data_IF_827554799206
#
_entry.id   IF_827554799206
#
_cell.length_a   1.000
_cell.length_b   1.000
_cell.length_c   1.000
_cell.angle_alpha   90.00
_cell.angle_beta   90.00
_cell.angle_gamma   90.00
#
_symmetry.space_group_name_H-M   'P 1'
#
loop_
_entity.id
_entity.type
_entity.pdbx_description
1 polymer ?
#
# COMPACT_ATOMS: atom_id res chain seq x y z
N UNK A 1 -2.71 -15.97 -2.17
CA UNK A 1 -2.49 -15.43 -0.72
C UNK A 1 -2.94 -14.28 -0.29
N UNK A 2 -3.97 -14.99 1.36
CA UNK A 2 -4.83 -13.94 1.79
C UNK A 2 -4.68 -12.32 1.76
N UNK A 3 -4.05 -11.56 2.03
CA UNK A 3 -3.08 -10.40 2.20
C UNK A 3 -3.37 -9.78 0.75
N UNK A 4 -2.80 -10.68 -0.10
CA UNK A 4 -2.93 -9.81 -2.04
C UNK A 4 -4.64 -9.83 -2.13
N UNK A 5 -5.24 -11.06 -1.61
CA UNK A 5 -6.59 -10.57 -2.14
C UNK A 5 -7.31 -9.52 -1.07
N UNK A 6 -6.95 -9.42 -0.13
CA UNK A 6 -7.42 -8.44 0.84
C UNK A 6 -7.03 -6.86 0.18
N UNK A 7 -5.67 -6.76 0.26
CA UNK A 7 -5.10 -5.73 -0.93
C UNK A 7 -6.47 -5.27 -1.78
N UNK A 8 -6.31 -6.39 -2.77
CA UNK A 8 -6.89 -6.25 -3.90
C UNK A 8 -8.79 -5.27 -3.72
N UNK A 9 -9.43 -6.42 -2.63
CA UNK A 9 -10.41 -6.01 -2.14
C UNK A 9 -10.39 -4.29 -1.45
N UNK A 10 -9.39 -3.78 -1.18
CA UNK A 10 -8.86 -2.67 -0.25
C UNK A 10 -9.48 -1.84 -1.34
N UNK A 11 -8.69 -2.07 -2.61
CA UNK A 11 -8.29 -0.74 -4.00
C UNK A 11 -9.44 -0.82 -4.62
N UNK A 12 -10.60 -1.82 -4.61
CA UNK A 12 -11.65 -2.01 -5.08
C UNK A 12 -13.02 -1.37 -4.05
N UNK A 13 -12.76 -1.46 -2.64
CA UNK A 13 -13.24 -1.02 -1.73
C UNK A 13 -13.16 1.21 -1.97
N UNK A 14 -12.01 1.10 -2.04
CA UNK A 14 -11.06 2.51 -2.24
C UNK A 14 -12.32 3.27 -3.34
N UNK A 15 -12.33 2.68 -4.62
CA UNK A 15 -12.61 3.18 -5.86
C UNK A 15 -14.17 3.43 -5.88
N UNK A 16 -14.80 2.41 -4.87
CA UNK A 16 -16.49 2.39 -4.55
C UNK A 16 -16.65 3.71 -3.83
N UNK A 17 -16.04 3.90 -2.65
CA UNK A 17 -15.79 5.00 -1.81
C UNK A 17 -15.56 6.57 -2.74
N UNK A 18 -14.83 6.49 -4.10
CA UNK A 18 -14.75 7.40 -5.19
C UNK A 18 -15.76 8.00 -5.56
N UNK A 19 -16.16 7.54 -5.89
CA UNK A 19 -17.12 6.91 -7.33
C UNK A 19 -18.74 7.59 -6.54
N UNK A 20 -18.79 6.95 -5.36
CA UNK A 20 -19.87 7.41 -4.11
C UNK A 20 -20.64 8.67 -4.43
N UNK A 21 -20.25 9.29 -4.35
CA UNK A 21 -20.23 11.08 -4.38
C UNK A 21 -19.78 11.71 -5.38
N UNK A 22 -20.36 12.73 -5.61
CA UNK A 22 -19.80 14.16 -6.27
C UNK A 22 -18.65 15.37 -5.79
N UNK A 23 -17.67 15.35 -6.10
CA UNK A 23 -16.96 16.49 -5.42
C UNK A 23 -17.98 17.37 -4.73
N UNK A 24 -17.34 18.37 -3.98
CA UNK A 24 -18.67 18.94 -3.17
C UNK A 24 -17.56 20.37 -3.21
N UNK A 25 -18.22 21.78 -3.65
CA UNK A 25 -17.43 23.19 -3.18
C UNK A 25 -18.03 23.33 -1.75
N UNK A 26 -16.78 23.60 -0.77
CA UNK A 26 -17.27 24.25 0.80
C UNK A 26 -17.43 25.63 0.43
N UNK A 27 -18.94 26.35 1.09
CA UNK A 27 -19.00 27.86 0.62
C UNK A 27 -18.30 28.67 0.93
N UNK A 28 -17.38 28.28 1.95
CA UNK A 28 -16.98 29.45 3.12
C UNK A 28 -15.23 29.06 2.60
N UNK A 29 -14.99 28.25 2.77
CA UNK A 29 -13.48 27.66 2.09
C UNK A 29 -13.10 28.12 0.85
N UNK A 30 -14.07 28.19 -0.34
CA UNK A 30 -13.80 27.77 -1.68
C UNK A 30 -13.32 26.44 -1.84
N UNK A 31 -13.07 25.32 -1.02
CA UNK A 31 -11.97 24.23 -1.08
C UNK A 31 -13.20 23.01 -2.13
N UNK A 32 -12.71 22.20 -2.61
CA UNK A 32 -13.35 20.96 -2.99
C UNK A 32 -13.21 19.92 -1.75
N UNK A 33 -13.94 19.17 -1.44
CA UNK A 33 -13.83 17.71 -0.44
C UNK A 33 -14.57 16.58 -0.79
N UNK A 34 -14.50 15.34 -0.21
CA UNK A 34 -15.50 14.75 -0.97
C UNK A 34 -16.28 13.77 0.55
N UNK A 35 -18.03 13.91 0.34
CA UNK A 35 -18.31 13.57 1.44
C UNK A 35 -17.71 12.74 2.41
N UNK A 36 -17.17 11.16 0.87
CA UNK A 36 -16.57 10.31 1.71
C UNK A 36 -14.93 10.35 2.03
N UNK A 37 -14.35 11.50 2.44
CA UNK A 37 -13.01 11.45 2.40
C UNK A 37 -12.00 10.69 3.62
N UNK A 38 -13.23 11.08 4.88
CA UNK A 38 -12.67 10.42 6.08
C UNK A 38 -12.55 8.78 5.82
N UNK A 39 -13.30 7.91 4.80
CA UNK A 39 -13.58 6.21 4.55
C UNK A 39 -12.44 6.49 4.13
N UNK A 40 -11.87 6.97 2.57
CA UNK A 40 -10.79 6.78 1.45
C UNK A 40 -9.88 7.13 2.88
N UNK A 41 -9.47 8.00 3.57
CA UNK A 41 -8.14 7.88 4.49
C UNK A 41 -8.17 6.71 5.14
N UNK A 42 -9.24 6.01 5.64
CA UNK A 42 -8.93 5.09 6.40
C UNK A 42 -8.53 3.97 5.49
N UNK A 43 -9.50 3.52 4.31
CA UNK A 43 -9.46 2.74 3.64
C UNK A 43 -7.49 3.02 2.77
N UNK A 44 -6.75 3.93 3.12
CA UNK A 44 -5.79 4.22 2.53
C UNK A 44 -4.66 3.80 3.36
N UNK A 45 -5.15 4.01 4.96
CA UNK A 45 -4.28 4.12 6.14
C UNK A 45 -4.07 2.43 6.40
N UNK A 46 -5.49 1.63 6.24
CA UNK A 46 -5.05 0.17 5.86
C UNK A 46 -4.52 -0.57 4.84
N UNK A 47 -4.45 0.23 3.69
CA UNK A 47 -3.80 -0.21 2.71
C UNK A 47 -2.05 -0.27 2.62
N UNK A 48 -1.39 1.13 3.30
CA UNK A 48 -0.17 0.97 3.73
C UNK A 48 0.23 0.28 4.83
N UNK A 49 -0.84 -0.38 5.99
CA UNK A 49 -0.15 -1.58 6.53
C UNK A 49 -0.51 -2.66 6.44
N UNK A 50 -1.48 -2.67 5.12
CA UNK A 50 -1.12 -3.75 4.25
C UNK A 50 -0.28 -4.02 3.49
N UNK A 51 0.46 -3.34 2.42
CA UNK A 51 1.56 -3.53 1.62
C UNK A 51 2.55 -3.55 2.34
N UNK A 52 2.83 -2.55 3.53
CA UNK A 52 3.79 -2.77 4.83
C UNK A 52 4.58 -4.17 5.02
N UNK A 53 3.40 -4.95 5.57
CA UNK A 53 3.89 -6.11 5.99
C UNK A 53 3.58 -7.17 4.81
N UNK A 54 3.00 -6.90 3.47
CA UNK A 54 3.43 -7.58 2.51
C UNK A 54 4.95 -7.72 2.02
N UNK A 55 5.64 -6.35 2.10
CA UNK A 55 6.95 -6.00 2.17
C UNK A 55 7.64 -6.93 2.95
N UNK A 56 7.36 -6.66 4.43
CA UNK A 56 8.03 -7.16 5.11
C UNK A 56 8.28 -9.21 4.91
N UNK A 57 6.91 -9.52 4.95
CA UNK A 57 6.60 -11.25 4.41
C UNK A 57 7.60 -11.36 3.29
N UNK A 58 7.50 -10.55 1.89
CA UNK A 58 8.07 -11.27 1.14
C UNK A 58 9.79 -11.01 1.33
N UNK A 59 9.86 -10.21 1.84
CA UNK A 59 11.47 -9.99 2.57
C UNK A 59 12.15 -11.11 3.00
N UNK A 60 10.92 -11.66 4.32
CA UNK A 60 11.89 -12.37 4.97
C UNK A 60 11.43 -14.10 4.16
N UNK A 61 10.92 -14.14 3.76
CA UNK A 61 10.80 -15.16 2.27
C UNK A 61 11.80 -15.36 1.71
N UNK A 62 12.05 -14.19 0.67
CA UNK A 62 13.07 -14.53 0.36
C UNK A 62 14.40 -14.33 0.70
N UNK A 63 15.24 -13.80 2.20
CA UNK A 63 16.09 -13.96 2.64
C UNK A 63 16.21 -15.40 3.43
N UNK A 64 14.86 -16.37 3.52
CA UNK A 64 14.68 -17.77 3.76
C UNK A 64 15.21 -18.70 2.46
N UNK A 65 14.92 -18.61 1.27
CA UNK A 65 14.90 -18.88 0.32
C UNK A 65 14.86 -18.46 -1.14
N UNK A 66 16.08 -19.09 -2.00
CA UNK A 66 16.57 -18.76 -3.33
C UNK A 66 15.46 -18.53 -4.44
N UNK A 67 13.83 -17.88 -4.42
CA UNK A 67 13.47 -18.24 -5.41
C UNK A 67 13.39 -16.63 -5.71
N UNK A 68 13.99 -16.61 -7.01
CA UNK A 68 14.46 -15.55 -7.79
C UNK A 68 12.55 -14.30 -8.31
N UNK A 69 11.94 -14.89 -8.13
CA UNK A 69 10.58 -14.42 -8.45
C UNK A 69 10.52 -13.50 -7.38
N UNK A 70 10.96 -13.60 -6.15
CA UNK A 70 10.70 -12.95 -4.84
C UNK A 70 11.32 -11.93 -4.75
N UNK A 71 12.57 -12.01 -5.07
CA UNK A 71 13.74 -11.18 -5.49
C UNK A 71 13.07 -9.69 -6.43
N UNK A 72 12.50 -10.36 -7.57
CA UNK A 72 12.44 -9.45 -8.61
C UNK A 72 11.21 -8.89 -7.97
N UNK A 73 10.33 -9.26 -6.78
CA UNK A 73 9.23 -8.71 -6.46
C UNK A 73 9.16 -7.96 -5.46
N UNK A 74 10.48 -7.89 -4.67
CA UNK A 74 11.05 -7.01 -3.94
C UNK A 74 11.52 -5.65 -4.17
N UNK A 75 12.45 -6.23 -5.86
CA UNK A 75 12.99 -5.21 -6.21
C UNK A 75 11.88 -3.86 -6.95
N UNK A 76 10.70 -4.47 -7.32
CA UNK A 76 9.83 -3.84 -7.68
C UNK A 76 8.83 -3.02 -6.85
N UNK A 77 8.52 -3.74 -5.86
CA UNK A 77 7.15 -3.25 -4.58
C UNK A 77 8.68 -1.90 -3.76
N UNK A 78 9.60 -1.87 -3.82
CA UNK A 78 10.82 -1.51 -2.84
C UNK A 78 12.11 -0.87 -3.95
N UNK A 79 11.44 -0.16 -5.38
CA UNK A 79 12.51 0.48 -6.12
C UNK A 79 12.80 1.67 -6.02
N UNK A 80 11.98 2.73 -5.23
CA UNK A 80 12.23 4.35 -4.64
C UNK A 80 12.43 4.19 -3.45
N UNK A 81 12.91 2.67 -2.49
CA UNK A 81 13.53 2.75 -1.02
C UNK A 81 12.27 3.02 -0.55
N UNK A 82 10.89 3.03 -0.71
CA UNK A 82 9.71 3.34 0.05
C UNK A 82 9.17 2.35 0.99
N UNK A 83 9.57 1.81 1.67
CA UNK A 83 9.85 1.13 2.65
C UNK A 83 11.03 0.99 3.75
N UNK A 84 11.65 2.70 3.27
CA UNK A 84 12.97 2.37 4.83
C UNK A 84 12.62 2.74 6.06
N UNK A 85 12.63 1.91 6.44
CA UNK A 85 12.23 2.10 8.51
C UNK A 85 12.55 0.82 8.98
N UNK A 86 11.85 -0.42 8.75
CA UNK A 86 11.76 -1.67 9.85
C UNK A 86 12.63 -3.04 9.17
N UNK A 87 13.35 -3.04 9.38
CA UNK A 87 14.78 -3.87 8.77
C UNK A 87 15.16 -3.97 7.53
N UNK A 88 15.77 -3.30 7.23
CA UNK A 88 17.15 -3.32 6.50
C UNK A 88 18.41 -3.60 6.80
N UNK A 89 18.40 -5.36 7.25
CA UNK A 89 19.57 -5.99 8.05
C UNK A 89 20.58 -6.30 6.46
N UNK A 90 21.53 -4.94 6.04
CA UNK A 90 22.21 -5.57 5.18
C UNK A 90 22.59 -6.49 4.43
N UNK A 91 22.20 -6.48 3.00
CA UNK A 91 22.70 -7.54 1.95
C UNK A 91 23.75 -6.98 1.57
N UNK A 92 24.53 -8.06 1.73
CA UNK A 92 25.85 -7.73 1.33
C UNK A 92 26.43 -7.12 0.08
N UNK A 93 26.99 -6.16 -0.03
CA UNK A 93 27.64 -6.04 -1.84
C UNK A 93 28.84 -6.39 -2.14
N UNK A 94 28.55 -7.60 -3.21
CA UNK A 94 29.45 -7.66 -3.82
C UNK A 94 29.96 -6.41 -4.58
#
# INVERSE_FOLDING_TARGET
MKIIQDIFCLILKFRTQLVSYPWQRDPESGSLYHPAQSHMVHSYEQFKEFSTFLFKVVNKLALRGYQQHLQELLLRLNFNNYYKGDGQSSLPRT
#
